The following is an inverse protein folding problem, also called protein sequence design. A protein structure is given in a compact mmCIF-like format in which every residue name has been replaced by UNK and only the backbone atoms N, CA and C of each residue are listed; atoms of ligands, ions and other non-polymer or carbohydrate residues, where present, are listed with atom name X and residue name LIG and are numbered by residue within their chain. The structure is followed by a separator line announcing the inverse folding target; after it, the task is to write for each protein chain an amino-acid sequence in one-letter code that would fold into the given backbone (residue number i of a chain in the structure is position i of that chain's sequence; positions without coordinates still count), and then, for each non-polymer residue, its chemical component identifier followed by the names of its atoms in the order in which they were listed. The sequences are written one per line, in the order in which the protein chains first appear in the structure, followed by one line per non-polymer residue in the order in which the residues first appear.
data_IF_275540869218
#
_entry.id   IF_275540869218
#
_cell.length_a   1.000
_cell.length_b   1.000
_cell.length_c   1.000
_cell.angle_alpha   90.00
_cell.angle_beta   90.00
_cell.angle_gamma   90.00
#
_symmetry.space_group_name_H-M   'P 1'
#
loop_
_entity.id
_entity.type
_entity.pdbx_description
1 polymer ?
#
# COMPACT_ATOMS: atom_id res chain seq x y z
N UNK A 1 10.27 2.68 -12.48
CA UNK A 1 9.19 2.07 -11.63
C UNK A 1 9.88 1.72 -10.23
N UNK A 2 11.07 0.29 -10.56
CA UNK A 2 11.21 -0.19 -9.13
C UNK A 2 12.68 0.69 -8.66
N UNK A 3 12.87 1.52 -9.12
CA UNK A 3 14.17 2.93 -8.50
C UNK A 3 13.35 3.20 -7.63
N UNK A 4 11.89 3.85 -8.21
CA UNK A 4 11.34 4.82 -6.73
C UNK A 4 10.84 4.03 -5.93
N UNK A 5 9.84 2.67 -6.24
CA UNK A 5 10.23 2.17 -4.95
C UNK A 5 11.06 1.50 -4.21
N UNK A 6 12.83 1.33 -4.15
CA UNK A 6 13.60 1.33 -3.42
C UNK A 6 14.27 2.50 -3.01
N UNK A 7 13.79 4.13 -3.26
CA UNK A 7 14.55 5.10 -3.39
C UNK A 7 14.68 5.88 -2.20
N UNK A 8 13.83 5.81 -1.45
CA UNK A 8 13.32 5.98 0.08
C UNK A 8 12.70 7.20 0.13
N UNK A 9 12.62 7.69 -0.54
CA UNK A 9 11.85 9.45 -0.58
C UNK A 9 10.34 9.91 -0.57
N UNK A 10 9.84 9.04 -0.84
CA UNK A 10 8.08 9.22 -0.61
C UNK A 10 7.38 8.09 -0.94
N UNK A 11 7.74 7.15 -1.76
CA UNK A 11 7.03 5.47 -1.95
C UNK A 11 6.91 4.88 -1.43
N UNK A 12 6.14 3.91 -1.38
CA UNK A 12 5.86 2.78 -0.50
C UNK A 12 6.93 1.86 -0.45
N UNK A 13 7.49 1.30 0.41
CA UNK A 13 8.74 0.39 0.32
C UNK A 13 8.45 -1.00 0.72
N UNK A 14 7.68 -1.32 1.41
CA UNK A 14 6.51 -2.32 1.81
C UNK A 14 5.23 -2.37 1.86
N UNK A 15 4.96 -3.64 1.67
CA UNK A 15 3.35 -4.12 1.39
C UNK A 15 2.86 -4.00 3.48
N UNK A 16 2.08 -2.96 3.07
CA UNK A 16 1.07 -2.99 4.32
C UNK A 16 0.15 -1.69 4.32
N UNK A 17 -0.72 -1.60 5.06
CA UNK A 17 -1.71 -1.10 4.82
C UNK A 17 -2.10 0.13 6.33
N UNK A 18 -2.76 1.24 6.25
CA UNK A 18 -2.88 2.37 7.60
C UNK A 18 -3.55 3.65 7.05
N UNK A 19 -3.84 3.84 8.60
CA UNK A 19 -4.80 5.04 8.49
C UNK A 19 -3.61 6.20 8.34
N UNK A 20 -4.07 7.25 7.33
CA UNK A 20 -3.23 9.06 7.23
C UNK A 20 -1.66 8.28 6.97
N UNK A 21 -1.30 7.13 6.82
CA UNK A 21 0.25 6.73 7.12
C UNK A 21 0.81 6.87 5.53
N UNK A 22 1.80 7.78 5.45
CA UNK A 22 2.07 8.09 4.26
C UNK A 22 3.43 7.24 3.65
N UNK A 23 3.88 6.44 4.49
CA UNK A 23 4.48 4.94 4.22
C UNK A 23 4.06 3.92 4.18
N UNK A 24 3.09 4.00 4.38
CA UNK A 24 2.29 2.32 3.69
C UNK A 24 2.15 2.99 2.34
N UNK A 25 2.15 1.30 1.63
CA UNK A 25 1.66 0.79 0.17
C UNK A 25 0.11 1.32 0.09
N UNK A 26 -0.68 0.73 1.08
CA UNK A 26 -2.20 1.28 0.99
C UNK A 26 -2.59 2.30 2.32
N UNK A 27 -2.89 3.74 1.83
CA UNK A 27 -3.30 4.71 2.51
C UNK A 27 -4.99 4.95 2.45
N UNK A 28 -5.34 4.83 4.20
CA UNK A 28 -6.87 5.04 4.02
C UNK A 28 -7.03 6.37 4.45
N UNK A 29 -7.09 7.45 4.08
CA UNK A 29 -7.05 8.54 4.37
C UNK A 29 -8.25 8.89 5.72
N UNK A 30 -7.93 9.77 6.70
CA UNK A 30 -8.96 10.23 8.06
C UNK A 30 -10.20 10.07 7.57
N UNK A 31 -11.26 10.20 8.05
CA UNK A 31 -12.72 10.09 7.47
C UNK A 31 -12.77 11.62 7.73
N UNK A 32 -13.71 12.50 7.60
CA UNK A 32 -14.33 13.74 8.02
C UNK A 32 -15.59 13.49 8.38
N UNK A 33 -16.38 13.86 9.52
CA UNK A 33 -17.87 13.48 9.86
C UNK A 33 -19.20 14.07 8.70
N UNK A 34 -18.53 15.35 7.88
CA UNK A 34 -19.67 15.67 7.03
C UNK A 34 -19.10 15.25 5.43
N UNK A 35 -17.93 14.21 5.30
CA UNK A 35 -17.91 13.93 4.13
C UNK A 35 -17.86 12.23 3.66
N UNK A 36 -18.49 11.68 4.00
CA UNK A 36 -18.81 10.16 3.88
C UNK A 36 -18.16 9.51 2.58
N UNK A 37 -19.07 10.56 1.48
CA UNK A 37 -18.44 9.94 0.21
C UNK A 37 -17.17 10.25 -0.15
N UNK A 38 -16.21 10.73 0.67
CA UNK A 38 -14.53 10.88 0.66
C UNK A 38 -14.31 9.91 1.13
N UNK A 39 -14.62 8.77 1.85
CA UNK A 39 -13.75 7.26 1.66
C UNK A 39 -13.78 6.93 0.60
N UNK A 40 -11.94 6.28 0.58
CA UNK A 40 -11.29 6.07 -0.34
C UNK A 40 -10.38 4.90 0.49
N UNK A 41 -9.98 4.34 -0.65
CA UNK A 41 -8.46 3.54 -0.20
C UNK A 41 -7.21 4.06 -1.65
N UNK A 42 -6.31 4.68 -1.11
CA UNK A 42 -5.31 5.19 -1.98
C UNK A 42 -4.32 4.08 -1.81
N UNK A 43 -3.97 3.45 -2.83
CA UNK A 43 -2.67 2.54 -3.08
C UNK A 43 -1.77 4.02 -4.31
N UNK A 44 -0.12 3.54 -3.71
CA UNK A 44 0.79 4.07 -4.09
C UNK A 44 1.93 3.65 -4.88
N UNK A 45 1.97 2.36 -5.25
CA UNK A 45 2.82 2.10 -5.67
C UNK A 45 2.60 2.06 -7.53
N UNK A 46 1.74 2.45 -7.82
CA UNK A 46 1.55 2.99 -9.29
C UNK A 46 2.46 3.61 -9.53
N UNK A 47 2.73 3.61 -10.67
CA UNK A 47 3.41 4.96 -11.25
C UNK A 47 2.74 5.32 -12.95
N UNK A 48 3.40 6.39 -13.45
CA UNK A 48 2.88 7.04 -14.43
C UNK A 48 3.05 5.83 -15.61
N UNK A 49 4.14 5.23 -15.61
CA UNK A 49 5.00 4.22 -16.79
C UNK A 49 3.77 2.88 -16.89
N UNK A 50 2.80 2.77 -16.19
CA UNK A 50 1.97 1.36 -16.19
C UNK A 50 0.51 2.36 -17.01
N UNK A 51 0.28 1.27 -17.92
CA UNK A 51 -0.71 1.22 -19.26
C UNK A 51 -2.24 1.47 -17.51
N UNK A 52 -2.52 2.27 -17.17
CA UNK A 52 -4.24 2.97 -16.70
C UNK A 52 -4.96 1.87 -16.67
N UNK A 53 -5.09 1.64 -18.07
CA UNK A 53 -6.52 0.54 -18.09
C UNK A 53 -6.28 -0.46 -17.62
N UNK A 54 -4.87 -1.47 -17.76
CA UNK A 54 -4.59 -2.64 -17.53
C UNK A 54 -4.03 -2.14 -15.34
N UNK A 55 -3.63 -1.23 -14.86
CA UNK A 55 -3.55 -0.64 -13.78
C UNK A 55 -4.97 -0.73 -13.19
N UNK A 56 -5.69 -0.22 -13.62
CA UNK A 56 -7.15 -0.22 -12.66
C UNK A 56 -7.91 -1.49 -12.95
N UNK A 57 -8.25 -2.29 -14.05
CA UNK A 57 -8.30 -3.63 -14.16
C UNK A 57 -7.86 -4.41 -13.04
N UNK A 58 -6.87 -4.64 -12.84
CA UNK A 58 -6.00 -5.30 -11.82
C UNK A 58 -6.60 -5.36 -10.64
N UNK A 59 -6.49 -3.56 -9.93
CA UNK A 59 -6.76 -3.12 -8.89
C UNK A 59 -8.26 -3.63 -8.31
N UNK A 60 -8.93 -3.25 -9.75
CA UNK A 60 -10.69 -3.83 -9.12
C UNK A 60 -11.07 -5.38 -9.46
N UNK A 61 -9.80 -6.48 -10.23
CA UNK A 61 -10.01 -7.86 -9.74
C UNK A 61 -9.94 -8.20 -8.83
N UNK A 62 -8.28 -7.93 -8.08
CA UNK A 62 -7.67 -7.86 -6.84
C UNK A 62 -8.47 -7.34 -5.73
N UNK A 63 -9.61 -6.13 -5.88
CA UNK A 63 -10.30 -5.78 -4.57
C UNK A 63 -11.74 -6.97 -4.52
N UNK A 64 -12.05 -7.23 -5.74
CA UNK A 64 -13.30 -7.92 -6.03
C UNK A 64 -13.25 -9.18 -5.05
N UNK A 65 -12.07 -9.88 -5.62
CA UNK A 65 -11.59 -10.85 -5.39
C UNK A 65 -11.29 -11.40 -3.63
N UNK A 66 -10.72 -10.30 -3.15
CA UNK A 66 -10.50 -10.11 -1.47
C UNK A 66 -11.86 -10.00 -0.76
N UNK A 67 -12.96 -9.33 -1.29
CA UNK A 67 -14.55 -9.45 -0.60
C UNK A 67 -15.15 -10.59 -0.76
N UNK A 68 -14.94 -10.97 -1.98
CA UNK A 68 -16.02 -12.64 -2.85
C UNK A 68 -15.09 -13.84 -1.70
N UNK A 69 -13.90 -13.54 -1.43
CA UNK A 69 -12.96 -15.17 -0.64
C UNK A 69 -12.99 -14.52 0.81
N UNK A 70 -13.24 -13.23 1.18
CA UNK A 70 -13.66 -12.47 2.36
C UNK A 70 -11.92 -13.07 3.38
N UNK A 71 -10.87 -12.14 2.76
CA UNK A 71 -9.77 -11.95 3.23
C UNK A 71 -9.32 -11.24 4.14
N UNK A 72 -8.44 -12.24 4.86
CA UNK A 72 -8.14 -11.41 6.53
C UNK A 72 -7.53 -10.23 5.93
N UNK A 73 -7.67 -9.00 6.96
CA UNK A 73 -6.11 -8.00 6.77
C UNK A 73 -5.74 -8.49 7.47
N UNK A 74 -4.33 -8.07 7.53
CA UNK A 74 -3.24 -7.77 8.37
C UNK A 74 -3.40 -6.62 9.39
N UNK A 75 -2.98 -6.50 10.35
CA UNK A 75 -2.78 -5.49 11.33
C UNK A 75 -2.33 -4.64 10.50
N UNK A 76 -3.03 -3.22 11.07
CA UNK A 76 -2.88 -1.98 10.32
C UNK A 76 -0.99 -1.28 10.90
N UNK A 77 -0.28 -1.21 9.75
CA UNK A 77 0.61 -0.40 10.13
C UNK A 77 0.88 0.64 11.00
N UNK A 78 1.40 1.12 12.31
CA UNK A 78 2.10 2.03 12.82
C UNK A 78 2.66 3.41 11.97
N UNK A 79 2.59 4.74 12.20
CA UNK A 79 2.37 5.87 11.74
C UNK A 79 3.76 5.70 10.86
N UNK A 80 4.95 5.43 11.10
CA UNK A 80 6.44 5.68 10.23
C UNK A 80 7.00 4.29 9.61
N UNK A 81 6.51 3.25 9.21
CA UNK A 81 6.95 2.41 8.58
C UNK A 81 9.02 2.58 8.11
N UNK A 82 8.70 3.89 7.39
CA UNK A 82 10.49 3.88 7.19
C UNK A 82 11.06 4.20 8.83
N UNK A 83 11.10 4.51 9.87
CA UNK A 83 11.58 4.31 10.91
C UNK A 83 12.16 3.04 11.45
N UNK A 84 11.23 2.06 11.29
CA UNK A 84 12.32 0.70 11.79
C UNK A 84 12.72 0.02 10.49
N UNK A 85 13.42 -0.72 11.48
CA UNK A 85 14.62 -1.43 11.19
C UNK A 85 14.43 -2.49 10.56
N UNK A 86 15.01 -3.11 9.55
CA UNK A 86 15.32 -4.20 8.41
C UNK A 86 14.59 -5.49 9.44
N UNK A 87 15.24 -6.02 10.69
CA UNK A 87 14.66 -6.72 11.66
C UNK A 87 13.74 -6.32 12.10
N UNK A 88 13.20 -5.51 12.57
CA UNK A 88 11.67 -5.18 13.25
C UNK A 88 10.69 -5.10 12.26
N UNK A 89 11.00 -4.69 10.88
CA UNK A 89 9.75 -4.72 9.58
C UNK A 89 9.60 -5.96 9.62
N UNK A 90 10.64 -7.42 9.27
CA UNK A 90 10.30 -8.37 9.47
C UNK A 90 9.64 -9.29 10.15
N UNK A 91 10.10 -8.83 11.60
CA UNK A 91 9.31 -9.31 12.50
C UNK A 91 7.65 -8.63 12.71
N UNK A 92 7.50 -7.73 12.73
CA UNK A 92 5.87 -7.32 12.29
C UNK A 92 5.14 -7.73 11.28
N UNK A 93 6.59 -8.98 10.50
CA UNK A 93 5.26 -9.38 8.84
C UNK A 93 4.73 -8.23 7.89
N UNK A 94 5.84 -7.38 7.85
CA UNK A 94 5.67 -6.04 6.08
C UNK A 94 6.47 -7.12 5.77
N UNK A 95 5.57 -7.73 4.44
CA UNK A 95 6.79 -7.87 3.28
C UNK A 95 7.44 -7.29 1.89
N UNK A 96 8.24 -7.26 1.54
CA UNK A 96 9.08 -6.19 0.65
C UNK A 96 8.43 -6.35 -1.05
N UNK A 97 8.02 -5.69 -1.03
CA UNK A 97 7.92 -5.60 -2.90
C UNK A 97 8.61 -6.39 -4.06
N UNK A 98 8.27 -6.57 -4.66
CA UNK A 98 9.00 -7.19 -5.92
C UNK A 98 10.38 -6.40 -5.91
N UNK A 99 11.33 -7.08 -5.63
CA UNK A 99 13.25 -6.60 -5.77
C UNK A 99 13.37 -6.94 -7.24
N UNK A 100 13.71 -6.06 -8.02
CA UNK A 100 14.46 -6.06 -9.64
C UNK A 100 15.11 -8.06 -9.14
N UNK A 101 14.68 -8.58 -10.29
CA UNK A 101 14.85 -9.85 -10.66
C UNK A 101 16.22 -9.74 -11.13
N UNK A 102 17.67 -10.53 -10.80
CA UNK A 102 19.01 -10.38 -11.44
C UNK A 102 19.05 -10.00 -12.40
#
# INVERSE_FOLDING_TARGET
SYKRLWGGDEAPSFICWGHNNRSALVRVPMYKPNKGQSTRVEYRALDSAANPYLAYALMLAAGLKGIEEEYELPPEAEDNVWSLTDAERRALGYGSPPARPP
#
